data_IF_664157735306
#
_entry.id   IF_664157735306
#
_cell.length_a   1.000
_cell.length_b   1.000
_cell.length_c   1.000
_cell.angle_alpha   90.00
_cell.angle_beta   90.00
_cell.angle_gamma   90.00
#
_symmetry.space_group_name_H-M   'P 1'
#
loop_
_entity.id
_entity.type
_entity.pdbx_description
1 polymer ?
#
# COMPACT_ATOMS: atom_id res chain seq x y z
N UNK A 1 31.88 -13.15 1.45
CA UNK A 1 32.81 -11.99 0.88
C UNK A 1 32.43 -10.81 0.91
N UNK A 2 33.02 -9.31 1.62
CA UNK A 2 32.54 -8.61 1.64
C UNK A 2 32.30 -7.49 0.56
N UNK A 3 30.77 -7.37 0.50
CA UNK A 3 30.55 -6.41 -0.58
C UNK A 3 30.33 -4.86 -0.12
N UNK A 4 31.35 -4.40 -0.22
CA UNK A 4 31.70 -3.10 -0.22
C UNK A 4 30.87 -2.48 -1.70
N UNK A 5 29.92 -1.29 -1.08
CA UNK A 5 28.95 -0.66 -2.32
C UNK A 5 28.34 0.48 -0.99
N UNK A 6 28.19 1.82 -1.46
CA UNK A 6 27.53 2.94 -0.78
C UNK A 6 26.78 3.00 -0.56
N UNK A 7 26.80 2.85 1.06
CA UNK A 7 25.90 3.10 1.83
C UNK A 7 24.98 4.02 1.63
N UNK A 8 25.35 5.44 1.87
CA UNK A 8 24.25 6.42 1.27
C UNK A 8 23.87 6.60 0.50
N UNK A 9 23.83 6.16 -0.66
CA UNK A 9 22.74 5.86 -1.55
C UNK A 9 21.61 5.22 -1.41
N UNK A 10 21.70 4.38 -1.26
CA UNK A 10 21.00 2.98 -0.73
C UNK A 10 20.09 3.44 0.69
N UNK A 11 20.44 4.04 1.79
CA UNK A 11 20.02 4.83 2.79
C UNK A 11 19.12 6.04 2.66
N UNK A 12 19.79 6.51 1.28
CA UNK A 12 18.86 8.00 0.90
C UNK A 12 17.60 7.40 0.19
N UNK A 13 17.92 5.77 -1.28
CA UNK A 13 16.77 5.50 -1.63
C UNK A 13 15.62 4.95 -0.64
N UNK A 14 15.88 4.04 0.46
CA UNK A 14 15.00 3.24 1.45
C UNK A 14 14.17 4.74 1.95
N UNK A 15 14.72 5.69 2.44
CA UNK A 15 14.12 7.01 3.08
C UNK A 15 13.11 7.30 2.26
N UNK A 16 13.55 7.78 1.20
CA UNK A 16 12.73 8.01 -0.06
C UNK A 16 11.56 7.00 -0.43
N UNK A 17 11.81 6.28 -0.39
CA UNK A 17 10.77 5.00 -0.37
C UNK A 17 9.50 4.94 0.84
N UNK A 18 10.27 5.00 2.19
CA UNK A 18 9.30 4.99 3.10
C UNK A 18 8.93 6.60 3.40
N UNK A 19 9.41 7.70 2.78
CA UNK A 19 8.47 9.26 3.05
C UNK A 19 7.89 9.16 1.77
N UNK A 20 7.78 9.01 1.14
CA UNK A 20 6.71 8.54 -0.23
C UNK A 20 5.14 7.34 0.35
N UNK A 21 5.64 6.95 0.87
CA UNK A 21 4.89 5.41 1.22
C UNK A 21 3.88 5.89 2.67
N UNK A 22 4.85 6.62 3.48
CA UNK A 22 4.00 7.18 4.42
C UNK A 22 3.21 8.74 3.84
N UNK A 23 3.69 9.60 3.05
CA UNK A 23 2.75 10.60 2.35
C UNK A 23 1.65 10.09 1.65
N UNK A 24 1.14 8.82 0.82
CA UNK A 24 0.63 7.97 0.35
C UNK A 24 -0.59 7.51 1.04
N UNK A 25 -0.31 6.88 2.60
CA UNK A 25 -1.13 6.21 3.47
C UNK A 25 -1.36 7.74 4.44
N UNK A 26 -0.87 8.81 4.54
CA UNK A 26 -1.94 10.37 4.55
C UNK A 26 -2.80 11.12 4.08
N UNK A 27 -2.78 10.51 2.43
CA UNK A 27 -3.70 11.27 1.64
C UNK A 27 -4.69 9.86 1.82
N UNK A 28 -4.50 8.93 1.58
CA UNK A 28 -5.40 7.92 1.71
C UNK A 28 -6.43 7.74 2.94
N UNK A 29 -6.31 7.74 4.05
CA UNK A 29 -7.02 8.15 5.43
C UNK A 29 -8.09 8.83 5.54
N UNK A 30 -8.52 10.02 4.88
CA UNK A 30 -9.38 10.65 4.77
C UNK A 30 -9.88 10.55 2.95
N UNK A 31 -9.50 10.11 2.36
CA UNK A 31 -10.37 10.01 0.80
C UNK A 31 -10.93 9.49 1.70
N UNK A 32 -10.56 7.95 2.11
CA UNK A 32 -10.98 6.70 1.51
C UNK A 32 -12.52 6.33 2.20
N UNK A 33 -12.55 7.28 3.57
CA UNK A 33 -14.13 7.66 3.94
C UNK A 33 -15.17 8.51 2.83
N UNK A 34 -14.53 9.29 2.47
CA UNK A 34 -15.16 10.25 1.23
C UNK A 34 -15.57 9.55 0.68
N UNK A 35 -14.54 8.95 0.00
CA UNK A 35 -14.88 8.27 -1.52
C UNK A 35 -15.98 6.85 -0.92
N UNK A 36 -16.11 6.17 -0.02
CA UNK A 36 -17.42 5.00 0.74
C UNK A 36 -18.48 5.51 0.87
N UNK A 37 -18.72 7.51 0.93
CA UNK A 37 -20.04 8.03 1.16
C UNK A 37 -20.31 8.67 0.00
N UNK A 38 -19.16 8.83 -1.22
CA UNK A 38 -20.27 8.89 -2.54
C UNK A 38 -20.54 7.82 -3.58
N UNK A 39 -19.60 6.47 -3.15
CA UNK A 39 -20.42 5.61 -3.48
C UNK A 39 -21.69 4.98 -2.82
N UNK A 40 -21.58 4.57 -1.95
CA UNK A 40 -22.46 4.49 -1.19
C UNK A 40 -23.66 4.71 -0.99
N UNK A 41 -24.31 6.27 -1.63
CA UNK A 41 -25.22 6.88 -1.39
C UNK A 41 -25.83 7.24 -0.17
N UNK A 42 -25.53 6.66 0.75
CA UNK A 42 -25.93 6.19 2.37
C UNK A 42 -25.03 6.69 3.50
N UNK A 43 -25.99 6.66 4.53
CA UNK A 43 -25.22 7.15 5.31
C UNK A 43 -23.91 6.97 6.16
N UNK A 44 -23.37 7.93 6.44
CA UNK A 44 -22.03 7.62 7.41
C UNK A 44 -21.65 6.83 8.10
N UNK A 45 -22.55 5.80 9.01
CA UNK A 45 -22.06 5.27 9.72
C UNK A 45 -22.25 3.63 8.93
N UNK A 46 -22.54 3.58 7.74
CA UNK A 46 -22.37 2.24 6.89
C UNK A 46 -21.10 2.53 6.30
N UNK A 47 -20.82 3.50 6.02
CA UNK A 47 -19.45 3.90 5.07
C UNK A 47 -18.56 3.74 6.19
N UNK A 48 -18.21 3.99 7.80
CA UNK A 48 -17.20 3.46 8.49
C UNK A 48 -16.88 1.86 8.99
N UNK A 49 -18.38 1.35 8.56
CA UNK A 49 -18.14 0.30 8.63
C UNK A 49 -17.66 -0.72 7.41
N UNK A 50 -17.56 -0.14 6.57
CA UNK A 50 -17.32 -0.72 5.36
C UNK A 50 -15.65 0.26 5.04
N UNK A 51 -15.18 1.24 5.65
CA UNK A 51 -13.93 1.01 6.12
C UNK A 51 -13.15 0.63 6.92
N UNK A 52 -13.85 0.29 7.91
CA UNK A 52 -13.26 -0.60 8.90
C UNK A 52 -12.85 -2.06 7.91
N UNK A 53 -13.64 -2.50 7.41
CA UNK A 53 -13.35 -3.47 6.36
C UNK A 53 -12.04 -3.60 6.22
N UNK A 54 -12.08 -2.46 4.81
CA UNK A 54 -11.31 -1.98 3.70
C UNK A 54 -9.43 -1.66 4.56
N UNK A 55 -9.81 -1.40 5.92
CA UNK A 55 -8.36 -1.30 6.74
C UNK A 55 -8.17 -2.94 6.86
N UNK A 56 -9.03 -3.56 7.17
CA UNK A 56 -8.66 -4.85 7.98
C UNK A 56 -8.23 -6.05 6.63
N UNK A 57 -9.20 -5.50 5.73
CA UNK A 57 -7.93 -6.44 4.57
C UNK A 57 -6.37 -6.16 4.35
N UNK A 58 -6.51 -4.78 4.42
CA UNK A 58 -5.49 -4.16 3.84
C UNK A 58 -4.13 -4.58 5.22
N UNK A 59 -4.46 -4.57 6.46
CA UNK A 59 -3.61 -5.51 7.83
C UNK A 59 -3.53 -6.41 7.50
N UNK A 60 -4.43 -7.44 6.83
CA UNK A 60 -4.79 -8.77 7.63
C UNK A 60 -3.66 -9.34 6.02
N UNK A 61 -3.42 -8.65 4.97
CA UNK A 61 -2.27 -8.76 3.86
C UNK A 61 -1.51 -8.33 4.31
N UNK A 62 -1.06 -6.91 4.42
CA UNK A 62 0.23 -6.98 5.28
C UNK A 62 1.23 -7.87 5.99
N UNK A 63 -0.07 -8.37 6.91
CA UNK A 63 0.80 -9.46 7.57
C UNK A 63 1.33 -10.36 7.21
N UNK A 64 0.43 -11.01 6.30
CA UNK A 64 0.62 -12.27 5.98
C UNK A 64 1.48 -12.27 4.51
N UNK A 65 2.21 -11.64 3.84
CA UNK A 65 2.61 -10.81 2.74
C UNK A 65 4.25 -10.25 2.78
N UNK A 66 3.86 -9.66 4.32
CA UNK A 66 4.91 -9.10 5.16
C UNK A 66 6.21 -10.08 5.33
N UNK A 67 6.11 -11.58 5.52
CA UNK A 67 7.43 -12.60 5.75
C UNK A 67 7.74 -13.04 4.56
N UNK A 68 6.80 -13.14 3.61
CA UNK A 68 7.29 -13.13 2.50
C UNK A 68 8.17 -12.53 1.54
N UNK A 69 7.26 -11.23 1.48
CA UNK A 69 8.77 -10.25 0.66
C UNK A 69 9.46 -9.80 1.69
N UNK A 70 9.88 -9.66 2.67
CA UNK A 70 10.97 -9.82 3.65
C UNK A 70 12.00 -10.62 2.86
N UNK A 71 11.67 -11.81 3.22
CA UNK A 71 12.44 -12.98 2.39
C UNK A 71 12.76 -12.86 0.79
N UNK A 72 11.97 -12.31 0.12
CA UNK A 72 12.44 -12.38 -1.42
C UNK A 72 13.04 -10.93 -1.45
N UNK A 73 12.84 -10.20 -0.60
CA UNK A 73 13.74 -8.69 -0.52
C UNK A 73 15.32 -9.18 -0.16
N UNK A 74 15.61 -10.18 0.66
CA UNK A 74 16.73 -10.58 0.99
C UNK A 74 17.55 -11.24 0.13
N UNK A 75 16.88 -12.26 -0.78
CA UNK A 75 17.06 -13.11 -1.56
C UNK A 75 17.50 -11.90 -2.86
N UNK A 76 16.62 -11.36 -3.35
CA UNK A 76 17.04 -10.66 -4.39
C UNK A 76 17.17 -9.43 -4.65
N UNK A 77 17.73 -8.69 -2.95
CA UNK A 77 18.08 -7.62 -2.84
C UNK A 77 16.77 -6.46 -2.43
N UNK A 78 17.42 -5.42 -1.68
CA UNK A 78 16.01 -4.45 -1.56
C UNK A 78 15.62 -3.27 -2.42
N UNK A 79 16.68 -3.31 -2.85
CA UNK A 79 15.85 -2.30 -4.37
C UNK A 79 15.20 -2.87 -5.22
N UNK A 80 15.12 -3.72 -5.88
CA UNK A 80 13.81 -4.17 -7.04
C UNK A 80 13.10 -4.36 -5.71
N UNK A 81 12.59 -5.07 -4.56
CA UNK A 81 11.57 -5.13 -4.20
C UNK A 81 10.39 -4.10 -3.81
N UNK A 82 11.41 -2.85 -3.03
CA UNK A 82 11.11 -1.55 -3.24
C UNK A 82 10.59 -1.13 -4.41
N UNK A 83 10.59 -1.18 -5.30
CA UNK A 83 10.25 -0.55 -6.47
C UNK A 83 9.02 -1.53 -7.43
N UNK A 84 9.14 -2.71 -7.07
CA UNK A 84 7.65 -3.54 -7.14
C UNK A 84 6.72 -2.78 -6.42
N UNK A 85 6.62 -2.69 -5.19
CA UNK A 85 5.86 -2.25 -3.85
C UNK A 85 5.13 -0.61 -4.17
N UNK A 86 6.14 -0.03 -4.93
CA UNK A 86 5.96 1.55 -5.08
C UNK A 86 4.89 1.19 -6.41
N UNK A 87 5.25 0.46 -7.82
CA UNK A 87 4.66 0.46 -8.64
C UNK A 87 3.30 -0.14 -8.25
N UNK A 88 2.92 -0.98 -7.14
CA UNK A 88 1.63 -1.93 -6.69
C UNK A 88 0.89 -0.67 -5.86
N UNK A 89 1.67 0.21 -5.35
CA UNK A 89 0.98 1.26 -4.55
C UNK A 89 0.44 2.03 -5.74
N UNK A 90 1.24 2.58 -6.72
CA UNK A 90 0.74 3.30 -8.18
C UNK A 90 -0.87 2.97 -8.79
N UNK A 91 -0.54 1.37 -8.67
CA UNK A 91 -1.77 1.16 -9.57
C UNK A 91 -3.04 0.97 -8.71
N UNK A 92 -2.69 0.55 -6.95
CA UNK A 92 -3.60 0.73 -6.19
C UNK A 92 -4.30 2.40 -6.01
N UNK A 93 -3.27 3.21 -6.39
CA UNK A 93 -3.97 5.15 -6.61
C UNK A 93 -4.83 5.50 -7.65
N UNK A 94 -4.26 4.64 -8.96
CA UNK A 94 -4.99 4.23 -10.24
C UNK A 94 -6.37 3.68 -10.22
N UNK A 95 -6.50 2.36 -9.53
CA UNK A 95 -7.85 1.72 -9.14
C UNK A 95 -8.78 2.78 -8.46
N UNK A 96 -8.27 3.12 -7.03
CA UNK A 96 -9.49 4.05 -6.68
C UNK A 96 -9.69 5.27 -6.88
N UNK A 97 -9.22 6.15 -7.83
CA UNK A 97 -8.83 7.39 -8.78
C UNK A 97 -10.17 7.05 -9.98
N UNK A 98 -10.26 5.70 -10.56
CA UNK A 98 -11.35 5.67 -11.14
C UNK A 98 -12.10 4.03 -10.84
N UNK A 99 -12.28 4.27 -9.64
CA UNK A 99 -13.20 3.47 -9.03
C UNK A 99 -15.02 3.20 -9.14
N UNK A 100 -15.70 2.99 -10.05
CA UNK A 100 -17.06 3.21 -10.20
C UNK A 100 -17.71 2.59 -9.11
N UNK A 101 -17.21 1.54 -8.14
CA UNK A 101 -18.21 0.77 -6.89
C UNK A 101 -16.70 0.01 -5.98
N UNK A 102 -17.27 0.60 -5.03
CA UNK A 102 -16.91 -0.23 -3.82
C UNK A 102 -16.01 -1.41 -4.05
N UNK A 103 -16.63 -2.43 -4.46
CA UNK A 103 -15.82 -3.31 -5.35
C UNK A 103 -14.15 -2.78 -5.59
N UNK A 104 -14.22 -1.72 -6.05
CA UNK A 104 -12.84 -1.74 -6.46
C UNK A 104 -12.43 -1.01 -5.61
N UNK A 105 -12.46 -0.75 -4.68
CA UNK A 105 -11.63 0.02 -3.14
C UNK A 105 -11.26 -1.63 -2.73
N UNK A 106 -12.31 -2.91 -2.34
CA UNK A 106 -11.37 -4.14 -1.97
C UNK A 106 -10.08 -3.92 -2.99
N UNK A 107 -10.49 -4.05 -4.42
CA UNK A 107 -9.35 -4.81 -4.67
C UNK A 107 -7.92 -3.88 -4.97
N UNK A 108 -8.30 -2.63 -5.13
CA UNK A 108 -7.00 -1.84 -4.87
C UNK A 108 -6.79 -2.15 -3.41
N UNK A 109 -7.30 -2.36 -2.16
CA UNK A 109 -6.68 -2.50 -1.20
C UNK A 109 -6.20 -3.87 -0.91
N UNK A 110 -6.31 -4.92 -1.68
CA UNK A 110 -5.82 -6.02 -1.74
C UNK A 110 -4.35 -5.79 -2.07
N UNK A 111 -4.54 -5.60 -3.63
CA UNK A 111 -3.30 -4.64 -4.46
C UNK A 111 -2.44 -4.10 -3.44
N UNK A 112 -2.46 -3.48 -2.90
CA UNK A 112 -2.19 -2.09 -1.85
C UNK A 112 -1.62 -3.00 -0.71
N UNK A 113 -2.38 -3.99 0.23
CA UNK A 113 -1.71 -4.82 1.21
C UNK A 113 -0.76 -5.83 0.59
N UNK A 114 -0.83 -6.20 -0.50
CA UNK A 114 0.16 -7.22 -1.04
C UNK A 114 1.65 -6.48 -1.37
N UNK A 115 1.55 -5.00 -2.07
CA UNK A 115 2.49 -4.36 -2.84
C UNK A 115 3.00 -3.71 -1.30
N UNK A 116 2.31 -3.38 -0.53
CA UNK A 116 3.12 -2.52 0.99
C UNK A 116 3.72 -3.15 2.05
N UNK A 117 3.82 -4.79 1.56
CA UNK A 117 3.98 -5.29 2.59
C UNK A 117 5.66 -5.82 2.53
N UNK A 118 6.59 -4.58 1.72
CA UNK A 118 7.66 -4.80 1.35
C UNK A 118 8.08 -3.64 1.58
N UNK A 119 7.24 -2.38 2.38
CA UNK A 119 8.56 -1.38 2.51
C UNK A 119 8.46 -1.24 3.99
#
# INVERSE_FOLDING_TARGET
MPVARNSRLTLGFILVTILLDMVGLGIILPVLPELILELSHGTIARSAVVGGYLVFVYALLQFLFSPVLGNLSDRFGRRPVLLLSLVGLTIDYLIMGFAPTIGWLFVGRIAAGISGAAV
#
